data_IF_188138810582
#
_entry.id   IF_188138810582
#
_cell.length_a   1.000
_cell.length_b   1.000
_cell.length_c   1.000
_cell.angle_alpha   90.00
_cell.angle_beta   90.00
_cell.angle_gamma   90.00
#
_symmetry.space_group_name_H-M   'P 1'
#
loop_
_entity.id
_entity.type
_entity.pdbx_description
1 polymer ?
#
# COMPACT_ATOMS: atom_id res chain seq x y z
N UNK A 1 -20.69 36.21 -5.29
CA UNK A 1 -19.65 35.27 -5.29
C UNK A 1 -20.09 34.02 -6.31
N UNK A 2 -19.74 33.51 -7.23
CA UNK A 2 -20.03 33.11 -8.30
C UNK A 2 -19.90 31.09 -7.86
N UNK A 3 -20.91 30.57 -8.24
CA UNK A 3 -21.03 29.26 -7.49
C UNK A 3 -20.19 28.10 -8.26
N UNK A 4 -20.09 28.27 -9.14
CA UNK A 4 -18.70 27.69 -9.65
C UNK A 4 -17.74 27.07 -8.82
N UNK A 5 -17.40 27.88 -7.77
CA UNK A 5 -16.07 28.24 -6.90
C UNK A 5 -15.82 27.26 -5.84
N UNK A 6 -17.53 26.92 -5.75
CA UNK A 6 -17.97 26.00 -4.40
C UNK A 6 -17.63 24.57 -4.64
N UNK A 7 -18.33 24.32 -5.96
CA UNK A 7 -18.34 23.11 -6.77
C UNK A 7 -16.52 22.82 -7.16
N UNK A 8 -15.95 23.52 -7.39
CA UNK A 8 -14.33 23.21 -7.28
C UNK A 8 -13.69 22.80 -6.09
N UNK A 9 -14.14 23.59 -5.16
CA UNK A 9 -13.52 23.34 -3.96
C UNK A 9 -14.17 22.11 -3.01
N UNK A 10 -15.41 21.93 -3.01
CA UNK A 10 -15.98 20.46 -2.92
C UNK A 10 -15.10 19.65 -3.91
N UNK A 11 -15.07 19.26 -5.20
CA UNK A 11 -14.43 18.37 -5.71
C UNK A 11 -12.73 17.93 -5.32
N UNK A 12 -12.00 19.00 -5.00
CA UNK A 12 -10.91 18.99 -4.50
C UNK A 12 -10.77 18.54 -2.97
N UNK A 13 -11.51 18.34 -2.06
CA UNK A 13 -11.92 17.96 -0.82
C UNK A 13 -12.04 16.74 -1.12
N UNK A 14 -13.03 15.95 -2.09
CA UNK A 14 -13.65 14.63 -1.52
C UNK A 14 -12.59 13.95 -2.23
N UNK A 15 -11.23 14.39 -3.59
CA UNK A 15 -10.31 13.78 -4.18
C UNK A 15 -9.31 13.39 -3.30
N UNK A 16 -9.08 14.81 -2.27
CA UNK A 16 -8.16 14.42 -1.12
C UNK A 16 -8.41 13.74 -0.16
N UNK A 17 -9.65 13.91 0.47
CA UNK A 17 -10.00 12.82 1.37
C UNK A 17 -10.14 10.88 0.23
N UNK A 18 -10.31 11.04 -0.44
CA UNK A 18 -10.28 9.87 -1.32
C UNK A 18 -8.53 9.07 -0.92
N UNK A 19 -7.62 10.02 -1.46
CA UNK A 19 -6.28 9.60 -1.59
C UNK A 19 -5.71 9.77 0.19
N UNK A 20 -6.06 10.31 0.52
CA UNK A 20 -6.25 9.84 2.33
C UNK A 20 -6.43 8.46 3.00
N UNK A 21 -7.07 7.74 2.58
CA UNK A 21 -8.10 6.81 2.91
C UNK A 21 -6.96 5.78 2.37
N UNK A 22 -6.21 5.95 1.26
CA UNK A 22 -5.61 4.63 0.94
C UNK A 22 -4.25 4.45 1.73
N UNK A 23 -3.47 5.42 2.34
CA UNK A 23 -2.38 5.63 2.88
C UNK A 23 -2.71 5.45 3.88
N UNK A 24 -3.64 5.49 4.77
CA UNK A 24 -3.97 4.84 6.29
C UNK A 24 -3.96 2.92 6.24
N UNK A 25 -4.69 2.81 5.19
CA UNK A 25 -4.84 1.18 5.25
C UNK A 25 -3.39 0.70 5.69
N UNK A 26 -2.52 0.98 4.68
CA UNK A 26 -1.12 0.32 4.55
C UNK A 26 -0.15 0.41 5.78
N UNK A 27 -0.27 1.09 6.52
CA UNK A 27 0.17 0.77 7.89
C UNK A 27 -0.64 -0.01 9.11
N UNK A 28 -2.12 -0.54 8.59
CA UNK A 28 -2.65 -1.25 9.39
C UNK A 28 -2.25 -2.76 9.13
N UNK A 29 -2.06 -2.90 8.37
CA UNK A 29 -2.08 -4.21 7.44
C UNK A 29 -0.75 -4.55 8.06
N UNK A 30 0.30 -4.11 7.93
CA UNK A 30 1.33 -4.47 8.40
C UNK A 30 1.34 -4.95 9.94
N UNK A 31 0.45 -4.75 10.56
CA UNK A 31 0.06 -4.99 12.15
C UNK A 31 -0.61 -6.38 12.64
N UNK A 32 -1.06 -6.53 11.40
CA UNK A 32 -2.08 -7.86 11.20
C UNK A 32 -1.56 -9.05 11.10
N UNK A 33 -2.15 -10.05 11.19
CA UNK A 33 -2.03 -11.37 10.79
C UNK A 33 -2.61 -11.26 9.63
N UNK A 34 -2.22 -11.86 8.55
CA UNK A 34 -2.77 -12.07 7.09
C UNK A 34 -2.14 -13.53 6.05
N UNK A 35 -2.83 -14.76 5.41
CA UNK A 35 -2.80 -15.15 4.45
C UNK A 35 -3.40 -14.48 2.92
N UNK A 36 -2.73 -14.71 2.13
CA UNK A 36 -3.02 -14.15 0.86
C UNK A 36 -2.26 -14.58 -0.26
N UNK A 37 -2.40 -14.24 -1.81
CA UNK A 37 -1.91 -14.41 -2.84
C UNK A 37 -1.34 -12.84 -3.42
N UNK A 38 0.31 -12.88 -3.50
CA UNK A 38 0.44 -11.42 -4.05
C UNK A 38 0.22 -11.39 -5.39
N UNK A 39 -0.65 -10.46 -5.91
CA UNK A 39 -1.41 -10.25 -6.95
C UNK A 39 -0.90 -8.93 -8.17
N UNK A 40 -0.11 -8.29 -7.01
CA UNK A 40 1.06 -7.50 -7.98
C UNK A 40 1.99 -6.42 -7.18
N UNK A 41 3.20 -6.30 -7.61
CA UNK A 41 4.89 -5.97 -7.49
C UNK A 41 4.30 -4.47 -7.59
N UNK A 42 4.72 -3.71 -6.92
CA UNK A 42 5.32 -2.22 -6.95
C UNK A 42 6.67 -1.57 -6.84
N UNK A 43 7.08 -1.32 -7.61
CA UNK A 43 8.25 -0.34 -7.20
C UNK A 43 7.85 1.79 -7.35
N UNK A 44 8.84 2.33 -7.03
CA UNK A 44 8.32 3.39 -7.35
C UNK A 44 10.05 4.76 -6.37
N UNK A 45 10.03 5.23 -7.26
CA UNK A 45 11.26 6.25 -6.88
C UNK A 45 11.20 7.63 -6.72
N UNK A 46 11.30 7.63 -4.83
CA UNK A 46 10.82 8.79 -4.56
C UNK A 46 11.59 9.69 -4.33
N UNK A 47 11.72 11.24 -4.77
CA UNK A 47 13.07 12.38 -4.66
C UNK A 47 12.63 13.07 -3.56
N UNK A 48 13.65 12.93 -2.46
CA UNK A 48 13.78 13.46 -1.19
C UNK A 48 14.69 14.64 -1.39
N UNK A 49 14.35 15.08 -1.18
CA UNK A 49 15.32 16.69 -0.29
C UNK A 49 17.06 16.07 0.00
N UNK A 50 17.51 15.07 0.67
CA UNK A 50 17.81 14.27 1.27
C UNK A 50 18.82 13.16 0.26
N UNK A 51 18.02 13.08 -0.93
CA UNK A 51 18.33 12.42 -2.16
C UNK A 51 17.20 11.31 -2.86
N UNK A 52 17.80 10.56 -3.55
CA UNK A 52 16.47 9.33 -4.44
C UNK A 52 16.33 8.12 -3.48
N UNK A 53 15.23 7.66 -3.18
CA UNK A 53 14.72 6.52 -2.45
C UNK A 53 13.94 5.59 -3.45
N UNK A 54 14.25 4.44 -3.49
CA UNK A 54 13.07 3.62 -3.85
C UNK A 54 12.36 2.81 -3.16
N UNK A 55 11.13 3.08 -2.88
CA UNK A 55 10.17 2.67 -2.19
C UNK A 55 9.50 1.21 -2.97
N UNK A 56 9.06 0.09 -1.98
CA UNK A 56 8.69 -1.67 -2.84
C UNK A 56 7.60 -1.85 -1.78
N UNK A 57 6.41 -1.84 -3.23
CA UNK A 57 5.16 -2.34 -2.43
C UNK A 57 4.80 -3.66 -2.94
N UNK A 58 4.35 -4.33 -2.53
CA UNK A 58 3.51 -5.94 -2.44
C UNK A 58 1.75 -5.58 -2.74
N UNK A 59 0.94 -6.08 -3.50
CA UNK A 59 -0.47 -5.59 -3.31
C UNK A 59 -0.66 -7.03 -3.26
N UNK A 60 -1.53 -7.65 -1.81
CA UNK A 60 -1.53 -9.06 -1.36
C UNK A 60 -3.19 -9.34 -1.63
N UNK A 61 -3.67 -10.12 -2.43
CA UNK A 61 -5.33 -10.40 -1.95
C UNK A 61 -5.36 -11.20 -0.66
N UNK A 62 -5.77 -11.01 0.71
CA UNK A 62 -6.48 -12.07 1.36
C UNK A 62 -7.53 -13.06 0.76
N UNK A 63 -7.13 -14.12 1.85
CA UNK A 63 -8.22 -15.29 1.53
C UNK A 63 -9.95 -15.05 2.02
N UNK A 64 -10.06 -13.63 2.58
CA UNK A 64 -10.72 -12.93 2.79
C UNK A 64 -11.36 -11.80 1.61
N UNK A 65 -10.83 -12.13 0.67
CA UNK A 65 -10.93 -11.14 -0.54
C UNK A 65 -10.81 -9.91 -0.37
N UNK A 66 -10.13 -9.25 0.89
CA UNK A 66 -9.65 -7.76 0.79
C UNK A 66 -7.71 -7.91 -0.02
N UNK A 67 -7.94 -6.61 -0.55
CA UNK A 67 -6.49 -6.52 -1.12
C UNK A 67 -5.81 -5.52 -0.20
N UNK A 68 -4.97 -5.92 0.26
CA UNK A 68 -4.64 -4.87 1.16
C UNK A 68 -2.58 -4.63 0.27
N UNK A 69 -2.43 -3.61 0.57
CA UNK A 69 -1.16 -2.69 0.01
C UNK A 69 0.56 -2.78 1.37
N UNK A 70 1.53 -4.06 1.00
CA UNK A 70 2.24 -3.85 2.06
C UNK A 70 3.50 -3.19 1.87
N UNK A 71 4.40 -1.97 2.07
CA UNK A 71 5.75 -2.25 1.69
C UNK A 71 6.78 -2.62 2.80
N UNK A 72 8.00 -3.34 2.00
CA UNK A 72 8.82 -3.97 1.98
C UNK A 72 10.40 -3.17 1.94
N UNK A 73 11.33 -3.92 2.39
CA UNK A 73 12.21 -3.08 2.08
C UNK A 73 12.87 -4.54 0.78
N UNK A 74 14.03 -3.70 -0.37
CA UNK A 74 14.00 -4.25 -1.22
C UNK A 74 14.84 -5.88 -0.85
N UNK A 75 15.28 -6.19 -0.18
CA UNK A 75 15.80 -7.40 0.22
C UNK A 75 14.93 -8.59 0.52
N UNK A 76 13.92 -7.76 1.08
CA UNK A 76 12.27 -8.84 1.46
C UNK A 76 10.91 -9.11 0.11
N UNK A 77 10.98 -7.88 -0.65
CA UNK A 77 10.44 -7.46 -1.54
C UNK A 77 11.12 -8.31 -2.61
N UNK A 78 11.95 -8.70 -2.54
CA UNK A 78 12.92 -9.61 -3.71
C UNK A 78 12.24 -11.11 -3.39
N UNK A 79 11.98 -11.50 -2.73
CA UNK A 79 11.78 -12.86 -2.33
C UNK A 79 10.74 -13.62 -2.65
N UNK A 80 9.45 -12.39 -3.12
CA UNK A 80 8.06 -12.64 -3.64
C UNK A 80 7.85 -12.07 -5.32
N UNK A 81 7.31 -13.12 -5.57
CA UNK A 81 6.31 -13.20 -7.18
C UNK A 81 5.32 -13.12 -7.01
N UNK A 82 4.28 -12.44 -8.41
CA UNK A 82 2.82 -12.59 -8.43
C UNK A 82 2.42 -13.79 -8.48
N UNK A 83 1.48 -14.19 -7.56
CA UNK A 83 0.67 -16.02 -7.77
C UNK A 83 1.29 -16.07 -6.30
N UNK A 84 2.58 -15.72 -5.87
CA UNK A 84 3.03 -16.19 -4.59
C UNK A 84 2.06 -16.57 -3.14
N UNK A 85 1.66 -17.34 -2.81
CA UNK A 85 0.94 -17.52 -1.41
C UNK A 85 2.16 -16.98 -0.14
N UNK A 86 1.07 -16.35 1.10
CA UNK A 86 2.56 -15.45 1.95
C UNK A 86 1.54 -15.40 2.81
N UNK A 87 2.06 -15.74 4.05
CA UNK A 87 1.45 -15.69 5.24
C UNK A 87 2.83 -14.65 6.04
N UNK A 88 1.29 -14.07 7.13
CA UNK A 88 2.67 -12.74 8.34
C UNK A 88 1.78 -13.34 9.37
N UNK A 89 3.14 -13.80 10.28
CA UNK A 89 1.89 -14.17 11.90
C UNK A 89 2.22 -12.77 12.17
N UNK A 90 1.26 -12.96 13.46
CA UNK A 90 1.36 -12.18 14.64
C UNK A 90 2.76 -11.97 14.91
N UNK A 91 3.06 -10.97 15.25
CA UNK A 91 4.88 -10.66 15.70
C UNK A 91 5.71 -10.47 15.49
N UNK A 92 5.47 -11.20 13.77
CA UNK A 92 6.11 -11.48 12.83
C UNK A 92 6.59 -9.67 12.16
N UNK A 93 7.59 -9.52 11.51
CA UNK A 93 8.21 -8.45 10.97
C UNK A 93 7.75 -7.98 9.76
N UNK A 94 8.03 -9.46 8.87
CA UNK A 94 7.80 -9.54 7.65
C UNK A 94 7.00 -11.02 7.40
N UNK A 95 6.29 -10.92 5.92
CA UNK A 95 5.35 -12.38 5.64
C UNK A 95 6.78 -12.80 5.25
N UNK A 96 6.20 -14.81 5.20
CA UNK A 96 7.20 -15.37 4.68
C UNK A 96 6.03 -16.52 3.82
N UNK A 97 6.64 -17.07 2.71
CA UNK A 97 5.97 -18.35 2.09
C UNK A 97 5.93 -19.41 2.51
#
# INVERSE_FOLDING_TARGET
>A
MPVWVFILVAGVSVFLLLTASASGRVSQAMAKAFEGEVIRRRSEQVTLTTGMRTDYWLDVRTDDGEVMSITLPWRIWGRFETGDRIVKRVGERWPST
#
